data_IF_899592194133
#
_entry.id   IF_899592194133
#
_cell.length_a   1.000
_cell.length_b   1.000
_cell.length_c   1.000
_cell.angle_alpha   90.00
_cell.angle_beta   90.00
_cell.angle_gamma   90.00
#
_symmetry.space_group_name_H-M   'P 1'
#
loop_
_entity.id
_entity.type
_entity.pdbx_description
1 polymer ?
#
# COMPACT_ATOMS: atom_id res chain seq x y z
N UNK A 1 -0.33 -10.73 2.51
CA UNK A 1 0.45 -9.66 2.24
C UNK A 1 0.35 -8.89 1.18
N UNK A 2 0.87 -7.60 0.90
CA UNK A 2 0.86 -6.59 -0.38
C UNK A 2 1.71 -6.66 -0.43
N UNK A 3 2.07 -6.31 -1.79
CA UNK A 3 3.46 -5.22 -1.98
C UNK A 3 3.25 -5.08 -3.30
N UNK A 4 4.59 -3.72 -3.62
CA UNK A 4 4.09 -3.11 -4.59
C UNK A 4 5.66 -2.69 -5.61
N UNK A 5 5.83 -2.61 -7.39
CA UNK A 5 6.62 -2.00 -7.39
C UNK A 5 7.12 -0.33 -7.90
N UNK A 6 6.18 0.40 -7.29
CA UNK A 6 6.00 1.50 -6.76
C UNK A 6 6.13 1.87 -5.80
N UNK A 7 7.50 3.11 -6.11
CA UNK A 7 7.60 3.79 -4.51
C UNK A 7 6.34 4.56 -4.21
N UNK A 8 5.83 5.36 -4.81
CA UNK A 8 4.52 5.78 -4.55
C UNK A 8 3.63 4.84 -3.61
N UNK A 9 3.22 4.35 -3.94
CA UNK A 9 2.19 3.13 -3.74
C UNK A 9 2.75 2.52 -2.02
N UNK A 10 4.33 2.53 -2.44
CA UNK A 10 4.79 1.59 -0.86
C UNK A 10 4.89 2.80 0.42
N UNK A 11 4.83 4.20 -0.26
CA UNK A 11 5.11 5.13 0.84
C UNK A 11 3.50 5.03 1.75
N UNK A 12 2.61 5.16 0.38
CA UNK A 12 1.03 5.08 0.98
C UNK A 12 0.97 3.65 2.13
N UNK A 13 1.46 2.70 1.93
CA UNK A 13 1.59 1.37 2.68
C UNK A 13 1.63 1.66 3.98
N UNK A 14 2.69 2.79 3.77
CA UNK A 14 3.96 3.03 5.00
C UNK A 14 3.19 4.09 5.82
N UNK A 15 2.81 5.13 5.30
CA UNK A 15 2.02 6.35 6.14
C UNK A 15 0.49 5.61 6.53
N UNK A 16 -0.28 5.05 5.51
CA UNK A 16 -1.97 4.43 6.57
C UNK A 16 -1.30 3.16 7.25
N UNK A 17 -0.60 2.69 7.17
CA UNK A 17 -0.45 1.68 8.01
C UNK A 17 -1.04 1.77 9.31
N UNK A 18 -1.72 0.77 10.11
CA UNK A 18 -2.20 0.55 11.50
C UNK A 18 -0.81 0.48 12.58
N UNK A 19 -1.18 1.66 13.74
CA UNK A 19 -0.02 1.67 14.30
C UNK A 19 0.82 2.80 14.73
N UNK A 20 1.74 2.79 15.94
CA UNK A 20 2.42 3.90 16.75
C UNK A 20 3.60 4.04 15.92
N UNK A 21 3.90 2.74 15.53
CA UNK A 21 5.34 2.56 14.98
C UNK A 21 6.10 3.34 13.96
N UNK A 22 7.15 3.85 13.83
CA UNK A 22 7.93 4.68 12.84
C UNK A 22 7.57 3.59 11.56
N UNK A 23 7.03 4.06 10.42
CA UNK A 23 6.79 3.89 9.28
C UNK A 23 7.78 3.08 8.22
N UNK A 24 7.86 2.71 7.87
CA UNK A 24 9.17 1.53 6.92
C UNK A 24 8.40 1.16 5.96
N UNK A 25 9.40 0.73 4.55
CA UNK A 25 9.57 0.61 3.59
C UNK A 25 10.47 -0.66 3.51
N UNK A 26 10.45 -1.65 3.33
CA UNK A 26 11.07 -2.78 2.92
C UNK A 26 11.28 -3.37 1.53
N UNK A 27 12.33 -3.35 1.15
CA UNK A 27 12.54 -4.58 -0.58
C UNK A 27 12.60 -5.59 -0.18
N UNK A 28 11.98 -6.58 -0.88
CA UNK A 28 11.02 -7.91 -0.57
C UNK A 28 11.26 -8.40 -1.97
N UNK A 29 11.89 -10.16 -1.91
CA UNK A 29 11.85 -11.19 -2.88
C UNK A 29 10.08 -11.75 -2.66
N UNK A 30 9.82 -11.95 -3.56
CA UNK A 30 8.10 -13.10 -3.45
C UNK A 30 9.28 -14.18 -3.56
N UNK A 31 8.56 -15.09 -2.16
CA UNK A 31 9.11 -16.90 -2.73
C UNK A 31 8.30 -17.58 -2.89
N UNK A 32 7.40 -16.89 -4.06
CA UNK A 32 6.44 -18.03 -4.60
C UNK A 32 5.83 -17.18 -5.28
N UNK A 33 4.50 -17.37 -5.98
CA UNK A 33 3.08 -16.58 -6.62
C UNK A 33 2.71 -15.40 -5.84
N UNK A 34 2.04 -14.48 -6.31
CA UNK A 34 1.43 -13.35 -6.49
C UNK A 34 0.56 -12.99 -7.37
N UNK A 35 -0.45 -12.55 -6.94
CA UNK A 35 -1.67 -11.91 -8.13
C UNK A 35 -1.92 -10.39 -7.90
N UNK A 36 -2.45 -9.97 -8.70
CA UNK A 36 -3.12 -8.05 -8.89
C UNK A 36 -3.83 -8.03 -7.31
N UNK A 37 -3.57 -6.66 -6.94
CA UNK A 37 -4.31 -6.37 -5.81
C UNK A 37 -5.29 -6.18 -6.72
N UNK A 38 -6.46 -6.73 -5.94
CA UNK A 38 -8.27 -6.36 -6.34
C UNK A 38 -8.49 -5.10 -5.58
N UNK A 39 -7.88 -4.26 -4.91
CA UNK A 39 -8.29 -3.29 -4.07
C UNK A 39 -7.91 -2.26 -4.64
N UNK A 40 -6.96 -1.89 -5.85
CA UNK A 40 -6.04 -1.03 -6.84
C UNK A 40 -6.19 -1.44 -7.95
N UNK A 41 -6.68 -2.57 -8.67
CA UNK A 41 -6.55 -3.25 -9.59
C UNK A 41 -8.02 -2.67 -10.69
N UNK A 42 -8.23 -2.25 -11.57
CA UNK A 42 -9.46 -2.27 -12.52
C UNK A 42 -10.87 -1.52 -11.45
N UNK A 43 -10.08 -0.90 -10.68
CA UNK A 43 -11.12 0.30 -9.68
C UNK A 43 -11.03 1.38 -10.43
N UNK A 44 -10.16 2.42 -10.26
CA UNK A 44 -10.70 3.68 -10.79
C UNK A 44 -9.93 3.94 -12.20
N UNK A 45 -8.79 3.25 -12.74
CA UNK A 45 -8.69 2.91 -13.79
C UNK A 45 -8.14 1.49 -14.36
N UNK A 46 -8.06 1.52 -15.08
CA UNK A 46 -7.97 0.01 -16.16
C UNK A 46 -6.64 -0.18 -15.84
N UNK A 47 -6.50 -1.85 -15.07
CA UNK A 47 -5.22 -2.59 -15.31
C UNK A 47 -4.76 -2.39 -13.92
N UNK A 48 -3.70 -2.76 -13.76
CA UNK A 48 -3.04 -2.24 -12.37
C UNK A 48 -1.58 -0.93 -12.25
N UNK A 49 -2.21 0.18 -12.50
CA UNK A 49 -1.11 0.94 -12.77
C UNK A 49 0.07 1.45 -11.43
N UNK A 50 -0.62 1.38 -10.55
CA UNK A 50 0.23 1.20 -9.29
C UNK A 50 0.88 0.16 -9.09
N UNK A 51 1.45 -1.45 -9.88
CA UNK A 51 1.75 -2.07 -9.73
C UNK A 51 1.47 -2.54 -8.47
N UNK A 52 0.62 -2.69 -7.70
CA UNK A 52 0.15 -3.60 -6.57
C UNK A 52 -0.19 -4.91 -6.47
N UNK A 53 0.14 -5.75 -6.04
CA UNK A 53 0.01 -7.38 -5.86
C UNK A 53 -0.46 -7.79 -4.49
N UNK A 54 -0.79 -8.79 -4.22
CA UNK A 54 -0.84 -9.77 -3.05
C UNK A 54 -0.38 -11.00 -2.98
N UNK A 55 -0.13 -11.67 -1.95
CA UNK A 55 0.54 -12.97 -1.70
C UNK A 55 0.22 -13.72 -0.90
N UNK A 56 -0.21 -15.27 -0.65
CA UNK A 56 -0.37 -15.56 0.49
C UNK A 56 0.90 -16.49 0.64
N UNK A 57 1.80 -16.49 0.43
CA UNK A 57 3.29 -16.86 0.21
C UNK A 57 4.50 -16.20 0.93
N UNK A 58 4.97 -16.46 2.06
CA UNK A 58 6.50 -15.55 2.82
C UNK A 58 6.80 -14.68 1.41
N UNK A 59 6.94 -13.38 2.57
CA UNK A 59 8.50 -12.68 1.43
C UNK A 59 9.30 -12.41 1.85
N UNK A 60 10.63 -12.39 1.25
CA UNK A 60 11.95 -12.21 1.95
C UNK A 60 12.23 -10.65 2.02
N UNK A 61 12.81 -10.25 3.17
CA UNK A 61 12.93 -8.82 3.75
C UNK A 61 14.47 -8.95 2.74
N UNK A 62 15.40 -8.79 1.96
CA UNK A 62 16.54 -8.33 1.36
C UNK A 62 17.30 -7.23 1.96
N UNK A 63 16.32 -6.08 1.91
CA UNK A 63 16.39 -4.65 2.37
C UNK A 63 15.77 -3.75 3.19
N UNK A 64 15.86 -2.59 3.73
CA UNK A 64 15.44 -1.71 4.19
C UNK A 64 15.54 -0.67 3.35
N UNK A 65 14.42 0.28 2.76
CA UNK A 65 14.42 1.63 1.42
C UNK A 65 14.65 2.25 2.94
N UNK A 66 15.62 4.02 2.84
CA UNK A 66 15.73 4.52 3.62
C UNK A 66 16.01 5.91 2.60
N UNK A 67 15.57 6.64 3.26
CA UNK A 67 15.76 8.26 2.98
C UNK A 67 14.40 8.51 1.62
N UNK A 68 13.43 7.73 1.78
CA UNK A 68 12.38 8.22 0.97
C UNK A 68 11.47 9.74 1.71
N UNK A 69 10.66 10.32 0.76
CA UNK A 69 10.11 11.56 1.06
C UNK A 69 8.90 10.90 1.14
N UNK A 70 7.94 11.38 2.58
CA UNK A 70 6.63 11.10 2.54
C UNK A 70 5.80 12.07 1.31
N UNK A 71 4.22 11.63 1.87
CA UNK A 71 3.22 12.79 0.92
C UNK A 71 3.51 14.05 1.92
N UNK A 72 3.34 14.78 1.35
CA UNK A 72 2.80 16.33 2.23
C UNK A 72 1.83 15.80 3.18
N UNK A 73 2.05 16.93 4.75
CA UNK A 73 0.90 16.59 4.97
C UNK A 73 -0.48 16.58 4.94
N UNK A 74 -0.75 18.02 3.73
CA UNK A 74 -2.25 18.22 3.80
C UNK A 74 -2.42 17.14 2.41
N UNK A 75 -1.85 16.46 1.68
CA UNK A 75 -2.24 14.95 0.84
C UNK A 75 -2.81 13.88 1.85
N UNK A 76 -1.98 13.40 2.83
CA UNK A 76 -2.16 12.44 4.13
C UNK A 76 -3.19 12.93 4.32
N UNK A 77 -3.53 13.80 4.63
CA UNK A 77 -4.74 14.28 5.48
C UNK A 77 -6.09 14.28 5.13
N UNK A 78 -5.78 14.50 3.67
CA UNK A 78 -7.14 14.59 2.97
C UNK A 78 -7.85 13.03 2.89
N UNK A 79 -6.10 12.27 1.96
CA UNK A 79 -6.39 10.94 2.47
C UNK A 79 -7.38 9.93 3.27
N UNK A 80 -6.55 10.30 4.60
CA UNK A 80 -7.20 10.27 5.51
C UNK A 80 -8.72 10.00 6.00
N UNK A 81 -8.96 11.31 5.64
CA UNK A 81 -10.16 12.09 5.75
C UNK A 81 -11.24 11.14 4.45
N UNK A 82 -10.62 11.30 3.68
CA UNK A 82 -11.43 10.15 2.61
C UNK A 82 -11.84 8.71 2.92
N UNK A 83 -10.80 8.14 3.51
CA UNK A 83 -11.05 6.66 3.86
C UNK A 83 -11.99 6.72 5.14
N UNK A 84 -11.80 7.28 6.04
CA UNK A 84 -12.89 7.55 7.23
C UNK A 84 -14.01 7.98 6.52
N UNK A 85 -14.42 8.83 5.36
CA UNK A 85 -15.74 8.98 4.86
C UNK A 85 -16.02 7.48 4.03
N UNK A 86 -15.27 7.07 3.69
CA UNK A 86 -15.72 6.12 3.52
C UNK A 86 -15.77 4.67 3.95
N UNK A 87 -15.28 4.35 5.19
CA UNK A 87 -15.39 4.00 6.88
C UNK A 87 -16.94 4.01 6.61
N UNK A 88 -17.40 5.16 7.59
CA UNK A 88 -18.59 5.88 7.42
C UNK A 88 -19.92 5.36 6.37
N UNK A 89 -19.54 5.34 5.43
CA UNK A 89 -20.40 4.98 4.17
C UNK A 89 -20.46 3.52 4.09
N UNK A 90 -20.24 2.68 5.22
CA UNK A 90 -20.10 0.88 5.35
C UNK A 90 -19.00 0.60 3.83
N UNK A 91 -17.98 1.44 3.18
CA UNK A 91 -17.34 0.54 2.12
C UNK A 91 -16.08 0.51 2.67
N UNK A 92 -15.53 -0.61 2.61
CA UNK A 92 -14.16 -0.55 3.24
C UNK A 92 -13.81 -2.11 2.02
N UNK A 93 -12.32 -1.35 1.94
CA UNK A 93 -11.39 -1.38 1.10
C UNK A 93 -10.72 -3.49 1.46
N UNK A 94 -11.22 -3.89 2.60
CA UNK A 94 -10.64 -4.98 3.18
C UNK A 94 -11.23 -6.26 2.52
N UNK A 95 -10.41 -6.90 1.28
CA UNK A 95 -10.28 -8.34 0.84
C UNK A 95 -9.39 -9.18 0.93
#
# INVERSE_FOLDING_TARGET
MYLTETVDAAIWGAELARGDAKERIYIVEPTGDFEDDPNVTDKKFKGNPTKSYRTKQPLKIVAEAINWNGHSPEVLQAMLDNLKKLEKAGIKAIE
#
